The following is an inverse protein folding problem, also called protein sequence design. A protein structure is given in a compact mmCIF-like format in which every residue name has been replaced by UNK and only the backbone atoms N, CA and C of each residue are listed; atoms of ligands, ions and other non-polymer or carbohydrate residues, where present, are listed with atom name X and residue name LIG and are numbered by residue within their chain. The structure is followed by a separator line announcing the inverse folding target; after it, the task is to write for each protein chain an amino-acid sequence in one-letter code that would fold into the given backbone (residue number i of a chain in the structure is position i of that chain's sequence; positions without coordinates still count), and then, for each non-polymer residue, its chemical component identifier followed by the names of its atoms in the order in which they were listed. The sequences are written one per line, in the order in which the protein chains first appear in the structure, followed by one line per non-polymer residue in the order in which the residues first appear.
data_IF_927472988727
#
_entry.id   IF_927472988727
#
_cell.length_a   1.000
_cell.length_b   1.000
_cell.length_c   1.000
_cell.angle_alpha   90.00
_cell.angle_beta   90.00
_cell.angle_gamma   90.00
#
_symmetry.space_group_name_H-M   'P 1'
#
loop_
_entity.id
_entity.type
_entity.pdbx_description
1 polymer ?
#
# COMPACT_ATOMS: atom_id res chain seq x y z
N UNK A 1 -35.11 10.97 -18.34
CA UNK A 1 -34.94 9.85 -17.73
C UNK A 1 -33.94 9.06 -17.91
N UNK A 2 -33.05 9.13 -19.25
CA UNK A 2 -31.30 8.87 -19.60
C UNK A 2 -30.85 9.90 -18.02
N UNK A 3 -30.56 10.93 -17.82
CA UNK A 3 -29.88 11.15 -16.70
C UNK A 3 -29.92 10.60 -15.14
N UNK A 4 -31.63 10.11 -14.77
CA UNK A 4 -32.27 9.47 -14.10
C UNK A 4 -31.46 7.86 -13.75
N UNK A 5 -31.31 7.41 -14.96
CA UNK A 5 -30.96 5.73 -14.90
C UNK A 5 -29.53 6.36 -14.83
N UNK A 6 -28.76 6.77 -15.34
CA UNK A 6 -27.58 7.24 -15.81
C UNK A 6 -26.88 7.41 -13.99
N UNK A 7 -27.39 8.58 -13.49
CA UNK A 7 -27.19 9.16 -11.87
C UNK A 7 -27.25 8.28 -11.18
N UNK A 8 -28.15 7.31 -11.02
CA UNK A 8 -28.36 6.20 -10.01
C UNK A 8 -27.05 4.70 -10.26
N UNK A 9 -26.91 4.24 -11.33
CA UNK A 9 -25.89 3.67 -11.58
C UNK A 9 -24.68 4.22 -11.49
N UNK A 10 -23.96 5.31 -11.10
CA UNK A 10 -22.92 5.97 -11.16
C UNK A 10 -22.56 6.23 -9.62
N UNK A 11 -23.85 6.61 -9.07
CA UNK A 11 -23.94 6.42 -7.96
C UNK A 11 -23.23 4.75 -7.22
N UNK A 12 -24.18 4.14 -7.67
CA UNK A 12 -23.86 2.35 -7.07
C UNK A 12 -22.10 2.28 -7.52
N UNK A 13 -21.81 2.80 -8.53
CA UNK A 13 -20.21 2.22 -8.97
C UNK A 13 -19.24 3.11 -8.10
N UNK A 14 -19.46 4.13 -7.14
CA UNK A 14 -18.44 4.55 -6.43
C UNK A 14 -18.43 3.21 -5.01
N UNK A 15 -19.33 3.20 -5.11
CA UNK A 15 -19.32 1.98 -3.75
C UNK A 15 -19.19 0.76 -4.30
N UNK A 16 -18.90 0.38 -5.30
CA UNK A 16 -18.63 -1.39 -5.84
C UNK A 16 -17.05 -1.02 -5.73
N UNK A 17 -16.43 0.12 -6.18
CA UNK A 17 -15.11 -0.29 -5.88
C UNK A 17 -14.40 -0.58 -4.43
N UNK A 18 -14.88 0.34 -3.44
CA UNK A 18 -14.87 0.35 -2.16
C UNK A 18 -15.51 -0.92 -1.10
N UNK A 19 -16.15 -1.08 -1.65
CA UNK A 19 -17.20 -2.65 -1.06
C UNK A 19 -16.12 -3.50 -1.95
N UNK A 20 -15.55 -3.82 -2.83
CA UNK A 20 -15.00 -4.98 -3.77
C UNK A 20 -13.61 -4.81 -3.07
N UNK A 21 -13.22 -3.27 -2.46
CA UNK A 21 -11.61 -3.66 -1.85
C UNK A 21 -11.76 -4.49 -0.16
N UNK A 22 -13.10 -4.00 0.31
CA UNK A 22 -13.46 -4.44 1.83
C UNK A 22 -13.40 -5.60 1.17
N UNK A 23 -14.54 -6.23 0.52
CA UNK A 23 -14.80 -7.84 0.40
C UNK A 23 -13.66 -8.80 0.12
N UNK A 24 -12.99 -8.35 -0.82
CA UNK A 24 -11.39 -8.73 -1.13
C UNK A 24 -10.17 -8.94 0.26
N UNK A 25 -10.16 -7.53 0.80
CA UNK A 25 -9.41 -7.58 1.91
C UNK A 25 -10.18 -8.76 3.15
N UNK A 26 -11.39 -8.93 3.42
CA UNK A 26 -12.21 -9.92 4.01
C UNK A 26 -11.77 -11.16 3.53
N UNK A 27 -11.70 -11.31 2.35
CA UNK A 27 -11.32 -13.04 1.83
C UNK A 27 -10.37 -13.21 2.17
N UNK A 28 -8.58 -12.07 1.91
CA UNK A 28 -7.44 -12.42 2.41
C UNK A 28 -7.69 -12.24 3.50
N UNK A 29 -8.10 -11.70 4.73
CA UNK A 29 -7.98 -11.71 6.19
C UNK A 29 -7.45 -12.83 6.94
N UNK A 30 -7.65 -14.04 6.70
CA UNK A 30 -6.95 -15.11 7.59
C UNK A 30 -5.73 -14.85 6.70
N UNK A 31 -4.74 -15.23 5.67
CA UNK A 31 -3.89 -15.00 5.28
C UNK A 31 -2.86 -14.18 5.54
N UNK A 32 -3.09 -12.44 5.42
CA UNK A 32 -2.82 -11.55 5.90
C UNK A 32 -2.48 -11.75 7.21
N UNK A 33 -3.64 -12.27 8.31
CA UNK A 33 -3.22 -11.79 9.60
C UNK A 33 -1.66 -12.91 9.96
N UNK A 34 -1.68 -13.97 9.32
CA UNK A 34 -0.43 -14.95 9.77
C UNK A 34 1.01 -14.33 9.08
N UNK A 35 0.98 -13.41 7.92
CA UNK A 35 1.58 -12.51 7.18
C UNK A 35 2.06 -11.60 8.25
N UNK A 36 0.74 -10.40 8.88
CA UNK A 36 1.37 -9.76 10.01
C UNK A 36 2.09 -10.16 11.22
N UNK A 37 1.88 -11.55 11.96
CA UNK A 37 1.79 -12.14 12.82
C UNK A 37 3.31 -12.39 13.31
N UNK A 38 4.03 -12.58 11.57
CA UNK A 38 5.40 -13.16 11.51
C UNK A 38 5.85 -11.95 10.91
N UNK A 39 5.71 -10.56 10.43
CA UNK A 39 6.42 -9.27 10.76
C UNK A 39 6.58 -8.65 11.78
N UNK A 40 5.64 -9.06 12.58
CA UNK A 40 5.98 -8.57 14.03
C UNK A 40 6.68 -9.33 14.88
N UNK A 41 6.72 -10.68 14.75
CA UNK A 41 7.94 -11.39 15.35
C UNK A 41 9.20 -11.18 14.65
N UNK A 42 9.41 -10.78 13.39
CA UNK A 42 10.69 -10.30 12.63
C UNK A 42 10.81 -8.86 13.23
N UNK A 43 9.89 -7.97 13.46
CA UNK A 43 10.10 -6.86 14.53
C UNK A 43 10.97 -6.71 15.55
N UNK A 44 10.14 -7.96 16.23
CA UNK A 44 10.80 -8.27 17.95
C UNK A 44 11.98 -8.87 17.97
N UNK A 45 13.14 -9.67 16.67
CA UNK A 45 13.90 -9.79 16.45
C UNK A 45 14.95 -8.95 16.29
N UNK A 46 14.78 -7.46 15.68
CA UNK A 46 15.36 -6.53 14.91
C UNK A 46 16.92 -5.97 16.10
N UNK A 47 17.09 -6.30 17.32
CA UNK A 47 17.71 -5.96 18.43
C UNK A 47 18.94 -6.77 18.09
N UNK A 48 18.75 -8.51 18.24
CA UNK A 48 19.14 -9.66 17.46
C UNK A 48 19.92 -9.24 16.17
N UNK A 49 19.34 -9.30 15.47
CA UNK A 49 19.73 -8.84 14.01
C UNK A 49 20.82 -7.95 14.14
N UNK A 50 20.76 -6.39 14.43
CA UNK A 50 21.98 -5.99 14.89
C UNK A 50 22.99 -5.62 15.46
N UNK A 51 22.76 -7.05 16.33
CA UNK A 51 23.76 -7.07 16.90
C UNK A 51 24.65 -8.25 16.62
N UNK A 52 23.52 -9.23 15.65
CA UNK A 52 24.42 -10.11 14.53
C UNK A 52 25.39 -9.61 13.31
N UNK A 53 25.24 -8.44 13.25
CA UNK A 53 25.75 -7.49 11.96
C UNK A 53 27.03 -7.17 12.61
N UNK A 54 27.03 -6.16 13.97
CA UNK A 54 28.26 -5.84 14.56
C UNK A 54 28.87 -6.73 14.52
N UNK A 55 28.83 -8.09 15.24
CA UNK A 55 30.07 -9.08 15.06
C UNK A 55 30.79 -9.66 13.72
N UNK A 56 29.39 -9.49 13.01
CA UNK A 56 29.89 -10.21 10.92
C UNK A 56 30.84 -9.06 10.78
N UNK A 57 30.59 -7.93 11.11
CA UNK A 57 30.93 -6.60 10.41
C UNK A 57 30.69 -6.56 9.04
N UNK A 58 31.83 -6.57 8.18
CA UNK A 58 31.81 -6.27 6.98
C UNK A 58 31.01 -8.07 5.86
N UNK A 59 31.26 -8.62 6.57
CA UNK A 59 31.06 -10.26 6.09
C UNK A 59 29.80 -10.08 5.69
N UNK A 60 29.34 -9.84 4.42
CA UNK A 60 27.57 -9.88 4.64
C UNK A 60 27.74 -11.48 4.03
N UNK A 61 28.51 -12.67 3.45
CA UNK A 61 27.90 -13.95 3.38
C UNK A 61 27.47 -14.41 4.79
N UNK A 62 28.86 -14.36 5.66
CA UNK A 62 28.44 -15.04 7.17
C UNK A 62 27.22 -14.34 7.70
N UNK A 63 26.76 -12.94 7.46
CA UNK A 63 25.70 -12.40 8.11
C UNK A 63 24.63 -12.65 7.33
N UNK A 64 24.18 -12.67 6.25
CA UNK A 64 23.13 -13.65 5.50
C UNK A 64 23.19 -14.89 6.27
N UNK A 65 24.41 -16.28 6.06
CA UNK A 65 24.10 -17.34 6.61
C UNK A 65 23.36 -17.01 8.10
N UNK A 66 24.28 -16.53 9.47
CA UNK A 66 23.64 -16.64 10.57
C UNK A 66 22.32 -15.70 10.69
N UNK A 67 21.84 -14.99 9.87
CA UNK A 67 20.69 -14.30 9.86
C UNK A 67 19.69 -15.76 9.50
N UNK A 68 19.61 -16.08 8.15
CA UNK A 68 18.76 -17.72 8.19
C UNK A 68 18.99 -18.75 8.80
N UNK A 69 19.74 -18.60 9.48
CA UNK A 69 19.79 -19.49 10.70
C UNK A 69 18.77 -19.15 12.14
N UNK A 70 19.06 -17.68 12.05
CA UNK A 70 18.41 -17.18 13.06
C UNK A 70 16.95 -17.34 13.32
N UNK A 71 16.68 -16.98 11.72
CA UNK A 71 15.11 -17.07 11.47
C UNK A 71 14.23 -18.44 11.41
N UNK A 72 15.60 -19.57 11.22
CA UNK A 72 15.01 -20.77 11.29
C UNK A 72 14.61 -21.40 12.74
N UNK A 73 15.51 -20.91 13.51
CA UNK A 73 15.84 -21.29 15.23
C UNK A 73 14.51 -20.87 15.88
N UNK A 74 13.84 -19.41 15.04
CA UNK A 74 12.54 -18.62 15.86
C UNK A 74 11.50 -19.36 15.15
N UNK A 75 11.26 -20.25 14.32
CA UNK A 75 10.11 -20.51 13.19
C UNK A 75 10.26 -19.56 12.54
N UNK A 76 10.73 -18.18 11.88
CA UNK A 76 9.75 -17.69 11.12
C UNK A 76 10.22 -17.41 9.96
N UNK A 77 8.79 -17.17 8.23
CA UNK A 77 9.15 -17.25 7.51
C UNK A 77 9.68 -15.94 6.62
N UNK A 78 10.89 -15.18 6.78
CA UNK A 78 11.04 -14.06 6.04
C UNK A 78 9.90 -13.82 4.44
N UNK A 79 9.82 -14.85 3.72
CA UNK A 79 9.34 -14.70 2.93
C UNK A 79 7.44 -14.11 3.01
N UNK A 80 7.41 -14.63 4.08
CA UNK A 80 5.94 -14.01 4.77
C UNK A 80 5.63 -13.07 4.43
N UNK A 81 6.89 -11.70 4.40
CA UNK A 81 6.46 -10.76 4.54
C UNK A 81 5.66 -10.15 3.09
N UNK A 82 6.50 -10.36 2.36
CA UNK A 82 6.41 -10.08 0.78
C UNK A 82 5.04 -10.75 0.42
N UNK A 83 4.18 -11.38 0.97
CA UNK A 83 3.00 -12.57 0.52
C UNK A 83 1.87 -11.66 0.35
N UNK A 84 1.45 -10.45 1.12
CA UNK A 84 0.35 -9.52 0.78
C UNK A 84 0.55 -8.87 -0.77
N UNK A 85 1.88 -8.12 -1.03
CA UNK A 85 2.37 -7.85 -2.27
C UNK A 85 2.13 -8.82 -3.24
N UNK A 86 2.18 -10.10 -3.10
CA UNK A 86 2.49 -11.14 -4.36
C UNK A 86 0.61 -10.88 -4.40
N UNK A 87 -0.37 -11.50 -3.52
CA UNK A 87 -1.76 -11.32 -3.65
C UNK A 87 -2.29 -10.30 -4.83
N UNK A 88 -1.63 -8.91 -4.29
CA UNK A 88 -1.77 -7.92 -4.57
C UNK A 88 -1.72 -7.48 -6.51
N UNK A 89 -0.49 -8.35 -6.45
CA UNK A 89 -0.45 -8.00 -8.56
C UNK A 89 -1.21 -8.20 -9.00
N UNK A 90 -2.10 -10.00 -9.11
CA UNK A 90 -3.48 -10.13 -10.12
C UNK A 90 -4.46 -8.94 -9.58
N UNK A 91 -4.78 -8.79 -8.33
CA UNK A 91 -5.52 -7.64 -8.22
C UNK A 91 -5.58 -6.34 -8.90
N UNK A 92 -4.77 -6.05 -8.85
CA UNK A 92 -3.81 -4.61 -9.34
C UNK A 92 -4.12 -4.90 -11.15
N UNK A 93 -3.47 -5.73 -11.72
CA UNK A 93 -4.25 -6.30 -12.90
C UNK A 93 -5.20 -6.21 -13.20
N UNK A 94 -5.94 -7.04 -12.86
CA UNK A 94 -7.37 -6.76 -13.30
C UNK A 94 -8.67 -6.08 -13.16
N UNK A 95 -8.13 -4.88 -11.66
CA UNK A 95 -9.04 -3.38 -11.75
C UNK A 95 -8.19 -2.62 -12.31
N UNK A 96 -6.80 -2.72 -12.95
CA UNK A 96 -6.46 -1.60 -14.04
C UNK A 96 -7.06 -2.34 -15.29
N UNK A 97 -6.96 -3.40 -15.89
CA UNK A 97 -7.93 -3.87 -17.03
C UNK A 97 -9.32 -3.16 -17.09
N UNK A 98 -9.83 -3.76 -15.93
CA UNK A 98 -11.46 -3.14 -15.48
C UNK A 98 -11.43 -1.63 -15.98
N UNK A 99 -10.62 -1.01 -15.55
CA UNK A 99 -10.78 0.53 -15.18
C UNK A 99 -10.40 1.37 -17.09
N UNK A 100 -9.66 0.43 -17.57
CA UNK A 100 -8.87 1.16 -18.98
C UNK A 100 -10.24 0.49 -20.03
N UNK A 101 -10.84 -0.57 -20.27
CA UNK A 101 -11.63 -1.50 -20.94
C UNK A 101 -12.97 -0.95 -20.74
N UNK A 102 -13.75 -0.89 -19.51
CA UNK A 102 -15.05 -0.95 -18.59
C UNK A 102 -15.38 0.82 -19.43
N UNK A 103 -16.63 1.04 -20.51
CA UNK A 103 -17.16 1.87 -20.82
C UNK A 103 -18.09 2.46 -20.05
N UNK A 104 -18.55 1.55 -18.78
CA UNK A 104 -18.85 2.17 -17.94
C UNK A 104 -18.15 3.01 -16.58
N UNK A 105 -17.15 2.76 -16.48
CA UNK A 105 -16.52 3.40 -15.42
C UNK A 105 -15.18 4.67 -16.17
N UNK A 106 -15.48 4.78 -17.49
CA UNK A 106 -15.30 6.08 -18.33
C UNK A 106 -16.29 7.51 -17.45
N UNK A 107 -15.89 8.24 -17.54
CA UNK A 107 -16.34 9.66 -16.94
C UNK A 107 -16.90 9.44 -15.51
N UNK A 108 -17.00 7.95 -15.06
CA UNK A 108 -17.76 8.02 -13.77
C UNK A 108 -17.21 8.40 -12.67
N UNK A 109 -18.06 9.81 -11.79
CA UNK A 109 -17.99 10.56 -11.22
C UNK A 109 -17.22 10.01 -9.70
N UNK A 110 -16.26 10.21 -8.77
CA UNK A 110 -15.64 9.56 -7.52
C UNK A 110 -16.34 11.03 -6.49
N UNK A 111 -15.89 11.10 -5.60
CA UNK A 111 -15.87 11.96 -4.68
C UNK A 111 -15.49 13.39 -4.99
N UNK A 112 -15.73 14.65 -4.50
CA UNK A 112 -15.39 15.81 -4.52
C UNK A 112 -15.03 16.02 -6.04
N UNK A 113 -13.21 16.38 -6.34
CA UNK A 113 -12.82 16.65 -7.67
C UNK A 113 -12.98 15.98 -8.77
N UNK A 114 -12.93 14.35 -8.35
CA UNK A 114 -12.88 13.39 -9.31
C UNK A 114 -13.86 12.97 -10.17
N UNK A 115 -13.47 13.44 -11.52
CA UNK A 115 -14.93 13.32 -12.23
C UNK A 115 -15.02 12.39 -13.23
N UNK A 116 -13.53 11.58 -13.65
CA UNK A 116 -13.04 10.33 -14.07
C UNK A 116 -12.31 9.54 -12.92
N UNK A 117 -12.85 8.05 -13.07
CA UNK A 117 -11.74 7.53 -12.54
C UNK A 117 -11.28 6.72 -13.25
N UNK A 118 -11.20 7.08 -14.88
CA UNK A 118 -10.47 6.27 -15.76
C UNK A 118 -9.50 6.70 -15.99
N UNK A 119 -9.66 8.65 -15.56
CA UNK A 119 -8.42 9.44 -15.95
C UNK A 119 -7.96 9.30 -14.45
N UNK A 120 -6.22 10.07 -14.56
CA UNK A 120 -5.67 10.77 -13.20
C UNK A 120 -6.18 11.64 -12.72
N UNK A 121 -5.71 11.89 -11.75
CA UNK A 121 -6.47 12.42 -10.62
C UNK A 121 -5.94 14.27 -11.28
N UNK A 122 -7.07 15.09 -11.32
CA UNK A 122 -6.88 16.44 -12.18
C UNK A 122 -6.46 17.45 -11.54
N UNK A 123 -6.39 17.36 -10.09
CA UNK A 123 -6.19 17.78 -8.70
C UNK A 123 -4.26 18.31 -9.03
N UNK A 124 -3.66 19.04 -8.75
CA UNK A 124 -2.10 19.64 -8.44
C UNK A 124 -2.28 19.92 -7.41
N UNK A 125 -1.19 19.30 -6.29
CA UNK A 125 -0.78 19.78 -5.22
C UNK A 125 0.28 21.02 -5.07
N UNK A 126 0.90 20.98 -6.42
CA UNK A 126 1.77 22.12 -7.15
C UNK A 126 1.29 23.60 -7.31
N UNK A 127 0.18 23.05 -7.52
CA UNK A 127 -0.74 24.38 -8.00
C UNK A 127 -1.62 25.02 -6.87
N UNK A 128 -1.36 24.49 -5.74
CA UNK A 128 -2.25 25.01 -4.79
C UNK A 128 -4.09 24.57 -4.77
N UNK A 129 -4.27 23.65 -5.97
CA UNK A 129 -5.56 23.83 -6.42
C UNK A 129 -5.52 24.56 -7.31
N UNK A 130 -5.08 24.94 -8.43
CA UNK A 130 -5.13 26.21 -9.07
C UNK A 130 -5.24 27.58 -8.81
N UNK A 131 -5.02 27.77 -7.56
CA UNK A 131 -4.27 29.16 -6.64
C UNK A 131 -3.34 29.55 -7.48
N UNK A 132 -2.52 28.81 -7.63
CA UNK A 132 -1.16 29.29 -7.93
C UNK A 132 -1.20 29.36 -9.88
N UNK A 133 -1.44 30.25 -10.60
CA UNK A 133 -1.06 30.26 -12.13
C UNK A 133 0.57 29.92 -12.40
N UNK A 134 1.30 29.39 -12.60
CA UNK A 134 2.15 28.63 -12.81
C UNK A 134 2.26 27.24 -13.51
N UNK A 135 3.33 27.21 -14.76
CA UNK A 135 3.03 25.82 -15.27
C UNK A 135 3.62 24.99 -14.92
N UNK A 136 3.09 24.01 -14.48
CA UNK A 136 4.28 22.55 -13.77
C UNK A 136 4.26 21.30 -14.92
N UNK A 137 5.82 21.18 -15.22
CA UNK A 137 5.35 20.17 -15.99
C UNK A 137 4.47 18.82 -15.80
N UNK A 138 4.08 18.16 -16.89
CA UNK A 138 2.82 17.63 -16.82
C UNK A 138 3.97 15.86 -15.88
N UNK A 139 5.35 15.96 -16.05
CA UNK A 139 5.91 14.59 -15.47
C UNK A 139 5.79 14.76 -13.45
N UNK A 140 5.88 16.15 -13.35
CA UNK A 140 5.84 16.45 -11.98
C UNK A 140 4.09 16.70 -11.22
N UNK A 141 3.53 16.71 -12.25
CA UNK A 141 2.47 17.29 -11.31
C UNK A 141 1.35 16.08 -11.14
N UNK A 142 1.49 15.89 -9.70
CA UNK A 142 0.70 14.91 -8.88
C UNK A 142 -0.58 15.63 -8.05
N UNK A 143 -1.55 14.71 -8.03
CA UNK A 143 -2.82 14.85 -7.77
C UNK A 143 -2.48 14.59 -6.00
N UNK A 144 -3.88 14.89 -5.62
CA UNK A 144 -3.63 14.70 -3.90
C UNK A 144 -4.10 13.61 -3.74
N UNK A 145 -4.71 12.41 -4.17
CA UNK A 145 -5.12 11.00 -3.96
C UNK A 145 -3.56 10.44 -4.13
N UNK A 146 -2.72 10.58 -5.44
CA UNK A 146 -1.41 9.85 -5.20
C UNK A 146 -0.77 10.22 -4.00
N UNK A 147 -1.10 11.33 -3.80
CA UNK A 147 -0.01 11.87 -2.16
C UNK A 147 -0.97 11.21 -0.99
N UNK A 148 -1.94 11.14 -0.75
CA UNK A 148 -2.41 10.12 0.10
C UNK A 148 -2.40 8.38 0.21
N UNK A 149 -1.88 8.40 -0.98
CA UNK A 149 -1.80 6.85 -1.34
C UNK A 149 0.17 7.07 -0.82
N UNK A 150 0.66 7.38 -1.26
CA UNK A 150 2.58 7.60 -0.94
C UNK A 150 2.28 7.43 1.11
N UNK A 151 1.75 8.70 1.30
CA UNK A 151 1.36 8.57 2.80
C UNK A 151 0.89 7.92 3.20
N UNK A 152 0.09 6.98 2.90
CA UNK A 152 -0.21 5.66 3.82
C UNK A 152 0.86 4.41 3.25
N UNK A 153 1.46 4.24 2.38
CA UNK A 153 2.44 3.74 2.13
C UNK A 153 3.63 3.60 2.94
N UNK A 154 4.06 5.03 3.51
CA UNK A 154 4.58 5.07 4.14
C UNK A 154 4.79 5.25 6.09
N UNK A 155 3.24 5.65 6.05
CA UNK A 155 2.53 5.04 7.15
C UNK A 155 2.57 3.53 7.53
N UNK A 156 2.57 2.76 6.76
CA UNK A 156 2.58 0.93 6.92
C UNK A 156 3.98 0.68 6.60
N UNK A 157 5.12 1.33 6.44
CA UNK A 157 5.98 1.22 6.11
C UNK A 157 6.75 1.27 7.68
N UNK A 158 6.49 2.28 8.37
CA UNK A 158 6.58 2.15 9.72
C UNK A 158 6.34 1.55 10.77
N UNK A 159 4.97 0.52 10.30
CA UNK A 159 4.59 -0.38 11.11
C UNK A 159 5.49 -1.70 10.88
N UNK A 160 6.41 -2.23 9.43
CA UNK A 160 7.09 -2.98 9.20
C UNK A 160 8.05 -3.51 9.61
N UNK A 161 8.76 -4.29 9.51
CA UNK A 161 10.27 -4.53 10.46
C UNK A 161 11.27 -4.12 9.32
N UNK A 162 12.56 -2.94 10.03
CA UNK A 162 13.15 -2.68 8.93
C UNK A 162 14.28 -3.38 8.74
N UNK A 163 14.70 -3.41 7.04
CA UNK A 163 15.33 -4.43 6.45
C UNK A 163 16.78 -4.51 7.49
N UNK A 164 17.29 -6.04 7.28
CA UNK A 164 18.77 -6.37 7.94
C UNK A 164 19.64 -5.60 6.65
N UNK A 165 20.20 -5.42 5.79
CA UNK A 165 20.70 -4.64 4.67
C UNK A 165 20.48 -3.22 4.51
N UNK A 166 21.43 -2.15 4.89
CA UNK A 166 21.61 -0.91 4.45
C UNK A 166 21.00 -0.72 3.06
N UNK A 167 21.61 -1.20 2.31
CA UNK A 167 21.05 -0.83 0.99
C UNK A 167 19.61 -0.86 0.49
N UNK A 168 18.99 -2.55 1.36
CA UNK A 168 17.36 -2.27 1.22
C UNK A 168 17.33 -1.41 1.81
N UNK A 169 17.34 -1.01 3.00
CA UNK A 169 16.64 -0.18 3.85
C UNK A 169 16.51 1.34 3.23
N UNK A 170 17.49 1.25 2.23
CA UNK A 170 17.49 2.96 1.36
C UNK A 170 16.40 2.87 0.75
N UNK A 171 16.62 1.76 -0.52
CA UNK A 171 15.63 1.22 -1.24
C UNK A 171 13.86 1.27 -0.84
N UNK A 172 13.95 0.78 -0.29
CA UNK A 172 12.37 0.99 0.81
C UNK A 172 11.99 2.06 1.20
N UNK A 173 13.20 3.15 1.83
CA UNK A 173 12.70 4.45 2.71
C UNK A 173 11.94 5.06 1.73
N UNK A 174 12.56 4.71 0.02
CA UNK A 174 12.42 5.66 -1.05
C UNK A 174 11.23 5.27 -1.95
N UNK A 175 10.86 3.94 -1.78
CA UNK A 175 9.78 3.52 -2.32
C UNK A 175 8.35 4.08 -1.78
N UNK A 176 7.68 4.77 -1.16
CA UNK A 176 6.56 5.64 -0.99
C UNK A 176 6.34 6.57 -1.99
N UNK A 177 8.06 7.65 -2.16
CA UNK A 177 7.77 8.88 -3.09
C UNK A 177 8.26 7.82 -4.15
N UNK A 178 8.77 7.11 -4.45
CA UNK A 178 8.71 6.42 -6.22
C UNK A 178 7.27 6.03 -6.45
N UNK A 179 6.63 5.52 -5.90
CA UNK A 179 5.26 4.76 -5.83
C UNK A 179 4.08 5.86 -6.21
N UNK A 180 4.44 7.04 -5.41
CA UNK A 180 3.49 8.10 -5.78
C UNK A 180 3.25 8.47 -7.27
N UNK A 181 5.24 8.78 -7.82
CA UNK A 181 5.40 9.83 -8.40
C UNK A 181 5.02 8.79 -9.91
N UNK A 182 5.84 7.44 -9.76
CA UNK A 182 5.48 6.32 -10.62
C UNK A 182 3.71 6.22 -10.96
N UNK A 183 2.90 5.88 -9.69
CA UNK A 183 1.82 5.65 -10.45
C UNK A 183 0.55 7.15 -9.79
N UNK A 184 1.53 8.00 -9.94
CA UNK A 184 -0.05 8.76 -9.84
C UNK A 184 -0.13 9.25 -11.10
N UNK A 185 0.13 8.90 -12.33
CA UNK A 185 -0.12 9.34 -13.66
C UNK A 185 -1.27 8.05 -13.99
N UNK A 186 -1.61 7.09 -13.09
CA UNK A 186 -2.73 6.36 -13.79
C UNK A 186 -3.84 6.52 -13.08
N UNK A 187 -4.71 5.90 -13.46
CA UNK A 187 -6.46 5.81 -13.48
C UNK A 187 -6.57 6.35 -11.91
N UNK A 188 -7.15 7.78 -11.14
CA UNK A 188 -7.93 7.69 -10.45
C UNK A 188 -8.67 6.85 -9.65
N UNK A 189 -9.02 5.86 -10.02
CA UNK A 189 -9.72 4.66 -9.68
C UNK A 189 -8.92 3.79 -9.03
N UNK A 190 -7.93 3.41 -9.72
CA UNK A 190 -7.16 2.74 -9.00
C UNK A 190 -5.74 3.13 -7.41
N UNK A 191 -5.84 4.48 -7.73
CA UNK A 191 -5.01 5.38 -6.36
C UNK A 191 -5.85 5.18 -5.39
N UNK A 192 -6.77 5.30 -5.56
CA UNK A 192 -8.09 5.18 -4.58
C UNK A 192 -8.22 4.03 -4.22
N UNK A 193 -8.35 3.16 -4.94
CA UNK A 193 -8.31 1.52 -4.49
C UNK A 193 -6.86 1.61 -3.69
N UNK A 194 -6.14 1.75 -4.28
CA UNK A 194 -4.86 1.62 -3.16
C UNK A 194 -4.58 1.79 -2.12
N UNK A 195 -4.77 3.62 -1.80
CA UNK A 195 -5.31 3.69 -0.79
C UNK A 195 -6.21 3.28 0.10
N UNK A 196 -7.30 3.25 -0.16
CA UNK A 196 -7.92 2.53 0.78
C UNK A 196 -7.84 1.20 1.06
N UNK A 197 -7.13 0.53 0.08
CA UNK A 197 -6.36 -1.18 0.67
C UNK A 197 -5.55 -0.46 1.72
N UNK A 198 -4.44 0.11 1.90
CA UNK A 198 -3.65 0.40 2.10
C UNK A 198 -4.10 0.88 4.17
N UNK A 199 -5.20 2.02 3.90
CA UNK A 199 -5.84 1.93 5.28
C UNK A 199 -6.68 1.40 5.85
N UNK A 200 -7.24 -0.11 5.29
CA UNK A 200 -7.51 -1.10 5.43
C UNK A 200 -6.27 -2.36 6.37
N UNK A 201 -5.25 -2.36 5.82
CA UNK A 201 -3.86 -2.68 6.04
C UNK A 201 -3.37 -2.53 7.44
N UNK A 202 -3.62 -0.71 7.61
CA UNK A 202 -2.97 -0.04 8.62
C UNK A 202 -3.55 -0.62 9.88
N UNK A 203 -5.42 -0.39 9.73
CA UNK A 203 -6.28 -0.49 10.37
C UNK A 203 -6.06 -2.00 11.09
N UNK A 204 -6.40 -3.05 10.55
CA UNK A 204 -5.86 -4.76 10.51
C UNK A 204 -4.66 -5.26 11.60
N UNK A 205 -3.70 -4.44 10.83
CA UNK A 205 -2.47 -4.13 12.07
C UNK A 205 -2.37 -3.67 13.17
N UNK A 206 -2.74 -2.75 12.98
CA UNK A 206 -2.92 -2.42 14.43
C UNK A 206 -4.21 -2.54 15.18
N UNK A 207 -4.95 -3.24 15.18
CA UNK A 207 -6.18 -4.20 15.61
C UNK A 207 -5.68 -5.24 16.10
N UNK A 208 -4.54 -5.88 15.36
CA UNK A 208 -3.44 -7.06 15.68
C UNK A 208 -2.36 -6.66 17.13
N UNK A 209 -2.12 -5.44 16.68
CA UNK A 209 -0.92 -5.83 17.93
C UNK A 209 -1.90 -4.76 19.41
N UNK A 210 -2.73 -4.87 19.02
CA UNK A 210 -3.91 -4.15 20.35
C UNK A 210 -4.34 -5.35 21.13
N UNK A 211 -4.40 -6.63 20.41
CA UNK A 211 -4.87 -8.14 20.46
C UNK A 211 -3.65 -8.77 20.96
N UNK A 212 -2.49 -8.52 20.53
CA UNK A 212 -1.27 -8.85 20.79
C UNK A 212 -0.73 -8.61 22.65
N UNK A 213 -0.89 -7.07 22.62
CA UNK A 213 -0.67 -6.61 23.46
C UNK A 213 -1.76 -7.06 25.27
N UNK A 214 -3.07 -7.17 24.91
CA UNK A 214 -3.94 -7.80 25.40
C UNK A 214 -3.49 -9.13 25.86
N UNK A 215 -3.55 -9.87 25.35
CA UNK A 215 -2.19 -11.37 25.72
C UNK A 215 -1.37 -11.25 26.75
N UNK A 216 -0.49 -10.17 26.44
CA UNK A 216 0.58 -10.19 27.62
C UNK A 216 0.42 -9.52 28.79
N UNK A 217 -0.76 -8.68 28.85
CA UNK A 217 -1.28 -8.71 30.21
C UNK A 217 -2.24 -9.65 30.89
N UNK A 218 -2.24 -10.80 30.25
CA UNK A 218 -3.16 -12.28 31.44
C UNK A 218 -1.86 -13.08 31.16
#
# INVERSE_FOLDING_TARGET
ERDFVFGRSFKELKYAILLFAFLLRLAMYPIANRSFENMAKMKDLQPRIEQLRDKCGDDKMRFNQEMMMLYQREHINPAAGCLPILLQIPVFFSLYKVLYISLELRQAPFYGWIRDLSAPDPSSVFTLFGLLDWSVPSMINIGVWPVLMGVTIWLQQLMNPKPADKTQATIISMMPVMMTFLLGHLASGLVIYWTWSNLLSIAQQYALKLKGKLHICQ
#
